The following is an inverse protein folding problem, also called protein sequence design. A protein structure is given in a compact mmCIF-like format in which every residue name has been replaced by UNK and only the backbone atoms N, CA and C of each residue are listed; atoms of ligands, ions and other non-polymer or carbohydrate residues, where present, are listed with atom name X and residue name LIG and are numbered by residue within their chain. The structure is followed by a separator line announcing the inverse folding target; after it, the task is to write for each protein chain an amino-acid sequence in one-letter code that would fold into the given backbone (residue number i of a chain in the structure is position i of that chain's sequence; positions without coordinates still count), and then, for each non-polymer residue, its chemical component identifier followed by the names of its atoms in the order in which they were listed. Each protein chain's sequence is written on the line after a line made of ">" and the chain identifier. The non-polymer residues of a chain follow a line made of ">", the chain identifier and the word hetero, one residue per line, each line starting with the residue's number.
data_IF_658241894293
#
_entry.id   IF_658241894293
#
_cell.length_a   1.000
_cell.length_b   1.000
_cell.length_c   1.000
_cell.angle_alpha   90.00
_cell.angle_beta   90.00
_cell.angle_gamma   90.00
#
_symmetry.space_group_name_H-M   'P 1'
#
loop_
_entity.id
_entity.type
_entity.pdbx_description
1 polymer ?
#
# COMPACT_ATOMS: atom_id res chain seq x y z
N UNK A 1 15.25 10.61 -10.33
CA UNK A 1 14.90 9.28 -9.81
C UNK A 1 14.22 10.14 -8.24
N UNK A 2 13.05 10.31 -8.25
CA UNK A 2 12.88 10.64 -6.78
C UNK A 2 12.31 9.43 -6.11
N UNK A 3 13.44 8.57 -5.31
CA UNK A 3 13.13 7.27 -4.60
C UNK A 3 11.97 7.49 -3.24
N UNK A 4 10.62 7.85 -3.33
CA UNK A 4 10.40 7.80 -1.91
C UNK A 4 10.54 6.61 -0.95
N UNK A 5 11.76 7.12 -0.40
CA UNK A 5 11.78 6.30 0.85
C UNK A 5 10.70 6.27 1.96
N UNK A 6 10.34 5.17 1.90
CA UNK A 6 9.09 5.22 3.23
C UNK A 6 10.30 5.30 4.76
N UNK A 7 9.13 6.58 5.08
CA UNK A 7 9.65 7.17 6.70
C UNK A 7 9.86 5.81 7.25
N UNK A 8 10.96 5.55 8.39
CA UNK A 8 11.36 4.55 9.18
C UNK A 8 10.04 4.14 10.05
N UNK A 9 9.25 5.37 10.79
CA UNK A 9 7.66 5.37 11.43
C UNK A 9 7.18 4.37 11.09
N UNK A 10 6.48 4.50 9.14
CA UNK A 10 5.82 3.35 8.74
C UNK A 10 6.12 2.15 8.55
N UNK A 11 7.08 1.35 8.94
CA UNK A 11 7.86 0.66 7.40
C UNK A 11 7.44 -0.71 8.28
N UNK A 12 7.20 -0.61 9.78
CA UNK A 12 6.52 -1.56 10.11
C UNK A 12 5.19 -2.31 10.11
N UNK A 13 4.11 -1.01 10.05
CA UNK A 13 2.75 -1.22 9.98
C UNK A 13 2.26 -1.59 8.75
N UNK A 14 3.36 -1.03 7.40
CA UNK A 14 3.31 -1.88 6.13
C UNK A 14 3.52 -2.93 6.07
N UNK A 15 4.28 -3.69 6.12
CA UNK A 15 5.18 -4.89 6.43
C UNK A 15 3.95 -5.89 6.73
N UNK A 16 3.66 -5.26 7.64
CA UNK A 16 2.11 -6.18 8.58
C UNK A 16 1.10 -6.14 7.73
N UNK A 17 0.61 -4.81 6.93
CA UNK A 17 -0.50 -4.62 5.57
C UNK A 17 0.06 -5.61 4.49
N UNK A 18 1.01 -6.10 4.28
CA UNK A 18 1.82 -6.53 3.54
C UNK A 18 1.71 -7.81 3.72
N UNK A 19 1.64 -8.43 4.64
CA UNK A 19 1.70 -9.59 5.26
C UNK A 19 0.01 -10.18 5.56
N UNK A 20 -0.80 -8.87 6.04
CA UNK A 20 -1.86 -9.37 5.60
C UNK A 20 -2.61 -9.48 4.42
N UNK A 21 -2.67 -8.64 3.20
CA UNK A 21 -2.68 -8.83 2.17
C UNK A 21 -2.32 -10.34 1.21
N UNK A 22 -0.73 -10.67 1.75
CA UNK A 22 -0.28 -12.09 1.08
C UNK A 22 -1.21 -13.27 1.48
N UNK A 23 -1.83 -13.03 3.09
CA UNK A 23 -2.36 -14.38 3.50
C UNK A 23 -3.20 -14.88 2.91
N UNK A 24 -4.43 -14.35 1.97
CA UNK A 24 -5.42 -15.29 1.43
C UNK A 24 -5.04 -15.49 -0.18
N UNK A 25 -3.66 -14.99 -0.52
CA UNK A 25 -3.32 -15.66 -1.84
C UNK A 25 -2.38 -17.09 -1.67
N UNK A 26 -2.14 -17.30 -0.59
CA UNK A 26 -1.98 -18.65 -0.86
C UNK A 26 -0.28 -19.03 -1.24
N UNK A 27 -0.47 -20.54 -2.07
CA UNK A 27 0.13 -20.68 -2.45
C UNK A 27 0.41 -19.99 -4.32
N UNK A 28 -0.42 -19.55 -4.50
CA UNK A 28 -0.15 -18.55 -5.73
C UNK A 28 0.98 -17.09 -5.55
N UNK A 29 1.28 -16.98 -4.66
CA UNK A 29 2.79 -15.91 -4.32
C UNK A 29 3.61 -16.99 -4.42
N UNK A 30 3.92 -18.23 -4.10
CA UNK A 30 4.84 -19.18 -4.28
C UNK A 30 5.70 -19.25 -5.59
N UNK A 31 4.60 -19.46 -7.00
CA UNK A 31 5.55 -19.29 -8.11
C UNK A 31 5.50 -17.74 -8.29
N UNK A 32 5.41 -17.17 -7.67
CA UNK A 32 5.30 -15.50 -8.70
C UNK A 32 7.14 -15.31 -8.47
N UNK A 33 7.52 -14.77 -9.36
CA UNK A 33 9.21 -14.54 -9.24
C UNK A 33 9.48 -13.51 -8.07
N UNK A 34 10.65 -13.82 -7.18
CA UNK A 34 10.95 -13.19 -6.09
C UNK A 34 11.03 -11.37 -6.77
N UNK A 35 11.18 -11.41 -7.80
CA UNK A 35 11.90 -9.76 -8.62
C UNK A 35 10.35 -9.28 -8.42
N UNK A 36 9.38 -9.75 -9.12
CA UNK A 36 7.71 -9.43 -9.16
C UNK A 36 7.29 -9.01 -7.66
N UNK A 37 7.25 -10.30 -6.45
CA UNK A 37 7.18 -10.43 -5.57
C UNK A 37 7.64 -9.09 -4.29
N UNK A 38 9.08 -8.74 -4.95
CA UNK A 38 9.57 -7.38 -4.16
C UNK A 38 9.17 -6.03 -4.51
N UNK A 39 8.55 -5.97 -6.09
CA UNK A 39 8.45 -4.80 -6.99
C UNK A 39 6.82 -4.49 -6.50
N UNK A 40 5.95 -5.70 -5.91
CA UNK A 40 5.03 -5.50 -5.66
C UNK A 40 4.92 -5.28 -4.24
N UNK A 41 5.88 -5.10 -3.44
CA UNK A 41 5.95 -5.11 -1.92
C UNK A 41 6.29 -3.91 -2.04
N UNK A 42 7.23 -3.14 -2.61
CA UNK A 42 7.64 -2.30 -2.62
C UNK A 42 6.40 -0.93 -2.99
N UNK A 43 5.65 -1.71 -4.35
CA UNK A 43 4.72 -0.20 -4.49
C UNK A 43 3.67 -0.49 -3.56
N UNK A 44 3.41 -1.53 -2.86
CA UNK A 44 2.50 -1.40 -1.70
C UNK A 44 2.81 -0.32 -1.00
N UNK A 45 4.15 -0.69 -0.66
CA UNK A 45 4.72 0.35 0.66
C UNK A 45 4.36 1.74 0.80
N UNK A 46 5.05 1.94 -0.73
CA UNK A 46 5.08 3.43 -1.20
C UNK A 46 3.52 4.08 -1.36
N UNK A 47 2.40 2.97 -1.50
CA UNK A 47 1.11 3.90 -1.72
C UNK A 47 0.26 3.68 -0.22
N UNK A 48 1.01 2.85 0.77
CA UNK A 48 0.32 2.68 1.98
C UNK A 48 1.04 4.10 2.88
N UNK A 49 2.41 4.08 2.56
CA UNK A 49 3.12 5.38 3.33
C UNK A 49 2.21 6.79 2.75
N UNK A 50 2.21 6.66 1.57
CA UNK A 50 1.48 7.92 1.25
C UNK A 50 0.00 8.40 1.66
N UNK A 51 -0.39 7.07 1.49
CA UNK A 51 -1.96 7.46 2.45
C UNK A 51 -2.32 7.40 3.58
N UNK A 52 -0.74 6.86 4.77
CA UNK A 52 -0.58 7.61 5.68
C UNK A 52 -0.94 9.20 5.80
N UNK A 53 -0.03 9.34 5.36
CA UNK A 53 0.15 10.97 5.25
C UNK A 53 -0.91 11.43 4.82
N UNK A 54 -1.32 11.23 3.62
CA UNK A 54 -2.89 11.99 2.93
C UNK A 54 -3.73 11.80 4.32
N UNK A 55 -3.96 10.64 5.27
CA UNK A 55 -4.83 10.79 6.12
C UNK A 55 -4.07 12.01 7.21
N UNK A 56 -3.03 11.99 7.71
CA UNK A 56 -2.68 12.97 8.69
C UNK A 56 -2.88 13.90 8.04
N UNK A 57 -2.90 14.60 6.68
CA UNK A 57 -2.51 15.63 5.99
C UNK A 57 -4.16 16.16 5.78
N UNK A 58 -5.31 15.30 5.79
CA UNK A 58 -6.45 15.29 5.87
C UNK A 58 -7.40 15.52 4.24
N UNK A 59 -5.79 15.03 3.73
CA UNK A 59 -6.20 14.92 1.95
C UNK A 59 -6.59 13.62 1.40
N UNK A 60 -6.75 12.35 2.37
CA UNK A 60 -7.02 11.48 2.05
C UNK A 60 -8.79 11.30 1.38
N UNK A 61 -9.57 12.17 1.80
CA UNK A 61 -11.07 12.06 1.70
C UNK A 61 -11.24 12.39 -0.40
N UNK A 62 -9.97 13.41 -0.57
CA UNK A 62 -10.11 13.65 -2.12
C UNK A 62 -9.62 12.44 -2.91
N UNK A 63 -8.78 11.48 -2.81
CA UNK A 63 -7.88 10.33 -2.71
C UNK A 63 -9.05 9.34 -3.12
N UNK A 64 -10.06 9.09 -2.39
CA UNK A 64 -11.23 8.14 -1.65
C UNK A 64 -12.27 8.27 -3.05
N UNK A 65 -12.55 9.43 -3.21
CA UNK A 65 -13.45 10.17 -3.73
C UNK A 65 -13.22 10.11 -5.64
N UNK A 66 -11.78 9.98 -5.42
CA UNK A 66 -11.47 9.55 -6.68
C UNK A 66 -11.40 8.08 -7.43
N UNK A 67 -10.79 7.56 -6.67
CA UNK A 67 -10.65 6.14 -6.95
C UNK A 67 -11.64 5.38 -6.57
N UNK A 68 -12.94 5.78 -5.79
CA UNK A 68 -13.46 4.80 -5.01
C UNK A 68 -14.88 5.56 -4.47
N UNK A 69 -15.40 6.02 -5.89
CA UNK A 69 -16.44 7.02 -5.62
C UNK A 69 -17.89 6.23 -5.11
N UNK A 70 -17.86 5.25 -5.34
CA UNK A 70 -19.08 4.13 -4.83
C UNK A 70 -18.78 3.98 -3.33
N UNK A 71 -17.95 4.17 -2.72
CA UNK A 71 -17.69 4.63 -1.04
C UNK A 71 -18.45 5.66 -0.39
N UNK A 72 -18.97 6.81 -1.24
CA UNK A 72 -18.61 8.11 -1.32
C UNK A 72 -19.97 8.71 -0.80
N UNK A 73 -20.45 8.43 -2.03
CA UNK A 73 -22.43 8.67 -2.14
C UNK A 73 -23.61 7.84 -1.81
N UNK A 74 -23.08 7.85 -0.29
CA UNK A 74 -23.98 6.94 0.43
C UNK A 74 -24.79 8.24 1.09
#
# INVERSE_FOLDING_TARGET
>A
MHSGSVDAEHAEATHEAMANLCSGAGYALLHVPDKIRKLVGQALEVGYATALRDVADGRFDDEVRQWRPDLVEQ
#
